data_IF_146215956844
#
_entry.id   IF_146215956844
#
_cell.length_a   1.000
_cell.length_b   1.000
_cell.length_c   1.000
_cell.angle_alpha   90.00
_cell.angle_beta   90.00
_cell.angle_gamma   90.00
#
_symmetry.space_group_name_H-M   'P 1'
#
loop_
_entity.id
_entity.type
_entity.pdbx_description
1 polymer ?
#
# COMPACT_ATOMS: atom_id res chain seq x y z
N UNK A 1 73.53 16.37 28.12
CA UNK A 1 71.98 17.90 28.62
C UNK A 1 71.79 17.89 27.14
N UNK A 2 70.15 17.40 27.30
CA UNK A 2 69.28 17.70 27.40
C UNK A 2 68.47 16.54 27.91
N UNK A 3 68.35 15.51 28.75
CA UNK A 3 67.84 14.65 29.29
C UNK A 3 66.34 15.23 30.24
N UNK A 4 65.41 15.37 29.95
CA UNK A 4 64.09 15.70 30.40
C UNK A 4 63.29 14.63 30.54
N UNK A 5 62.69 14.37 31.60
CA UNK A 5 61.60 13.37 31.74
C UNK A 5 60.88 13.62 30.63
N UNK A 6 60.37 12.26 29.24
CA UNK A 6 59.08 12.15 28.58
C UNK A 6 58.01 12.00 29.88
N UNK A 7 57.27 13.28 30.05
CA UNK A 7 55.89 12.94 29.85
C UNK A 7 55.04 11.64 29.76
N UNK A 8 55.11 10.76 30.48
CA UNK A 8 54.42 9.56 30.32
C UNK A 8 52.58 10.17 29.91
N UNK A 9 51.85 11.47 30.31
CA UNK A 9 50.72 11.47 30.13
C UNK A 9 50.32 12.11 28.74
N UNK A 10 51.70 12.44 28.14
CA UNK A 10 51.83 12.68 26.48
C UNK A 10 51.59 12.07 26.02
N UNK A 11 52.51 10.86 26.07
CA UNK A 11 52.17 9.61 25.33
C UNK A 11 51.28 8.70 25.12
N UNK A 12 50.67 8.78 26.61
CA UNK A 12 49.10 8.02 26.94
C UNK A 12 48.00 8.86 26.35
N UNK A 13 48.39 9.89 25.97
CA UNK A 13 47.05 11.38 25.85
C UNK A 13 47.15 10.86 24.34
N UNK A 14 47.94 10.98 23.47
CA UNK A 14 48.35 10.22 21.96
C UNK A 14 47.63 9.14 21.54
N UNK A 15 48.06 7.85 22.43
CA UNK A 15 47.82 6.95 21.96
C UNK A 15 45.76 6.27 22.45
N UNK A 16 45.59 6.98 23.38
CA UNK A 16 44.00 7.33 23.81
C UNK A 16 43.54 8.22 23.07
N UNK A 17 43.60 9.35 22.42
CA UNK A 17 43.31 10.08 21.17
C UNK A 17 43.31 9.28 19.61
N UNK A 18 44.23 8.79 19.46
CA UNK A 18 44.47 7.61 18.20
C UNK A 18 43.23 6.73 18.15
N UNK A 19 43.25 5.86 19.92
CA UNK A 19 42.26 4.79 19.97
C UNK A 19 40.88 4.93 19.54
N UNK A 20 40.38 6.60 20.10
CA UNK A 20 39.05 7.15 20.23
C UNK A 20 38.65 7.39 19.19
N UNK A 21 39.71 8.42 17.98
CA UNK A 21 39.80 8.54 17.01
C UNK A 21 39.37 7.20 16.24
N UNK A 22 39.90 5.59 16.45
CA UNK A 22 39.70 4.91 15.51
C UNK A 22 38.02 4.19 16.06
N UNK A 23 37.92 4.50 17.31
CA UNK A 23 36.66 3.69 18.19
C UNK A 23 35.76 5.13 16.74
N UNK A 24 35.77 6.11 17.18
CA UNK A 24 34.78 7.06 16.22
C UNK A 24 34.82 6.83 14.90
N UNK A 25 35.33 6.62 14.10
CA UNK A 25 35.65 6.19 12.58
C UNK A 25 34.84 4.99 12.59
N UNK A 26 35.02 3.88 13.25
CA UNK A 26 33.99 2.42 13.83
C UNK A 26 33.28 2.51 14.08
N UNK A 27 33.08 3.33 14.33
CA UNK A 27 30.84 3.77 14.87
C UNK A 27 30.48 4.76 13.81
N UNK A 28 30.81 5.72 13.42
CA UNK A 28 30.81 6.07 12.39
C UNK A 28 30.43 5.21 10.81
N UNK A 29 31.17 4.66 10.91
CA UNK A 29 31.37 3.64 9.74
C UNK A 29 30.19 2.06 10.08
N UNK A 30 29.84 1.97 11.26
CA UNK A 30 28.74 1.45 11.67
C UNK A 30 27.69 2.21 11.43
N UNK A 31 27.57 3.60 11.59
CA UNK A 31 26.33 4.21 11.54
C UNK A 31 26.04 4.89 10.13
N UNK A 32 27.24 4.84 9.38
CA UNK A 32 26.71 4.75 8.39
C UNK A 32 25.88 4.06 7.67
N UNK A 33 24.26 4.09 8.29
CA UNK A 33 23.08 3.47 7.35
C UNK A 33 23.33 3.97 5.87
N UNK A 34 23.72 3.12 5.10
CA UNK A 34 22.98 3.37 3.96
C UNK A 34 21.69 3.12 3.39
N UNK A 35 20.94 4.30 2.97
CA UNK A 35 19.36 4.24 2.94
C UNK A 35 19.19 3.31 2.58
N UNK A 36 18.38 2.26 3.01
CA UNK A 36 17.54 1.06 2.77
C UNK A 36 17.09 1.14 1.26
N UNK A 37 17.04 0.59 0.20
CA UNK A 37 16.40 0.90 -0.87
C UNK A 37 14.68 0.47 -0.47
N UNK A 38 14.13 1.39 -0.94
CA UNK A 38 12.68 0.70 -1.16
C UNK A 38 12.25 -0.08 -2.06
N UNK A 39 11.45 -1.38 -1.72
CA UNK A 39 11.28 -2.47 -2.44
C UNK A 39 9.58 -1.59 -2.47
N UNK A 40 9.11 -1.30 -3.68
CA UNK A 40 7.79 -1.31 -3.56
C UNK A 40 6.56 -2.56 -3.76
N UNK A 41 5.33 -2.75 -3.38
CA UNK A 41 4.61 -3.79 -3.55
C UNK A 41 3.11 -3.14 -3.76
N UNK A 42 2.95 -3.37 -5.26
CA UNK A 42 1.40 -3.11 -5.15
C UNK A 42 0.70 -3.69 -5.43
N UNK A 43 -0.73 -3.31 -4.63
CA UNK A 43 -2.00 -4.37 -4.68
C UNK A 43 -3.09 -3.53 -4.36
N UNK A 44 -3.54 -3.69 -5.29
CA UNK A 44 -5.02 -2.72 -5.88
C UNK A 44 -6.34 -3.85 -5.34
N UNK A 45 -6.41 -4.04 -4.49
CA UNK A 45 -7.95 -4.53 -4.33
C UNK A 45 -9.24 -3.78 -4.61
N UNK A 46 -10.24 -4.47 -4.84
CA UNK A 46 -11.61 -3.79 -4.99
C UNK A 46 -12.45 -4.73 -3.98
N UNK A 47 -13.41 -4.13 -3.07
CA UNK A 47 -14.21 -5.18 -2.62
C UNK A 47 -15.25 -5.09 -3.20
N UNK A 48 -16.10 -6.17 -3.18
CA UNK A 48 -17.54 -6.54 -4.02
C UNK A 48 -18.49 -5.56 -3.07
N UNK A 49 -18.53 -5.42 -2.04
CA UNK A 49 -19.23 -5.14 -1.20
C UNK A 49 -19.46 -3.34 -1.57
N UNK A 50 -18.06 -2.25 -1.88
CA UNK A 50 -18.22 -1.28 -2.58
C UNK A 50 -19.11 -0.97 -3.53
N UNK A 51 -19.47 -1.88 -4.47
CA UNK A 51 -19.90 -1.90 -5.35
C UNK A 51 -21.50 -2.73 -5.74
N UNK A 52 -22.05 -3.28 -4.97
CA UNK A 52 -23.55 -3.72 -4.41
C UNK A 52 -24.35 -2.77 -4.93
N UNK A 53 -24.00 -1.89 -5.59
CA UNK A 53 -24.98 -0.87 -5.60
C UNK A 53 -25.00 -0.93 -7.48
N UNK A 54 -26.02 -1.84 -8.45
CA UNK A 54 -25.98 -1.74 -9.31
C UNK A 54 -26.91 -3.14 -10.27
N UNK A 55 -26.69 -4.04 -9.47
CA UNK A 55 -27.34 -5.22 -9.94
C UNK A 55 -28.62 -5.75 -9.48
N UNK A 56 -29.78 -4.71 -10.47
CA UNK A 56 -31.33 -5.46 -10.50
C UNK A 56 -31.08 -5.49 -12.12
N UNK A 57 -30.55 -6.45 -12.63
CA UNK A 57 -30.66 -7.48 -13.26
C UNK A 57 -29.93 -8.63 -13.81
N UNK A 58 -30.34 -9.67 -14.47
CA UNK A 58 -29.61 -10.41 -14.63
C UNK A 58 -28.81 -11.77 -14.44
N UNK A 59 -28.74 -13.21 -13.53
CA UNK A 59 -27.63 -13.35 -13.12
C UNK A 59 -26.04 -13.49 -14.18
N UNK A 60 -26.39 -13.14 -15.29
CA UNK A 60 -25.23 -12.77 -16.39
C UNK A 60 -24.42 -11.83 -16.01
N UNK A 61 -25.15 -10.42 -15.71
CA UNK A 61 -24.67 -9.37 -15.28
C UNK A 61 -23.99 -9.54 -13.95
N UNK A 62 -24.08 -10.34 -13.33
CA UNK A 62 -23.32 -10.59 -12.02
C UNK A 62 -22.42 -11.37 -12.14
N UNK A 63 -21.99 -12.30 -13.15
CA UNK A 63 -20.60 -12.87 -13.34
C UNK A 63 -19.68 -11.81 -13.92
N UNK A 64 -20.60 -11.02 -15.28
CA UNK A 64 -19.72 -10.50 -16.10
C UNK A 64 -19.07 -9.38 -15.48
N UNK A 65 -19.79 -8.83 -14.63
CA UNK A 65 -19.53 -8.03 -13.32
C UNK A 65 -18.26 -7.94 -12.55
N UNK A 66 -18.26 -9.10 -12.16
CA UNK A 66 -16.92 -10.11 -11.15
C UNK A 66 -16.25 -10.29 -11.83
N UNK A 67 -15.78 -10.50 -13.34
CA UNK A 67 -14.60 -10.90 -13.83
C UNK A 67 -14.33 -9.30 -14.26
N UNK A 68 -14.96 -8.37 -14.97
CA UNK A 68 -14.56 -7.38 -14.67
C UNK A 68 -13.61 -6.37 -13.48
N UNK A 69 -14.01 -6.91 -12.01
CA UNK A 69 -13.61 -6.64 -11.31
C UNK A 69 -12.19 -6.80 -11.03
N UNK A 70 -12.08 -8.54 -11.43
CA UNK A 70 -11.02 -9.56 -11.23
C UNK A 70 -9.95 -8.46 -12.18
N UNK A 71 -10.05 -7.82 -12.98
CA UNK A 71 -9.14 -7.46 -14.02
C UNK A 71 -8.70 -6.20 -13.57
N UNK A 72 -9.59 -5.32 -13.01
CA UNK A 72 -9.49 -3.87 -12.41
C UNK A 72 -8.04 -3.72 -11.07
N UNK A 73 -7.67 -4.44 -10.49
CA UNK A 73 -6.56 -4.38 -9.98
C UNK A 73 -5.29 -4.32 -11.09
N UNK A 74 -5.59 -4.40 -12.69
CA UNK A 74 -4.28 -4.16 -13.24
C UNK A 74 -4.03 -3.11 -13.78
N UNK A 75 -4.82 -1.56 -13.78
CA UNK A 75 -4.70 -0.43 -13.77
C UNK A 75 -3.06 -0.05 -13.11
N UNK A 76 -2.87 -0.82 -12.24
CA UNK A 76 -1.93 -0.80 -10.95
C UNK A 76 -0.60 -1.03 -12.16
N UNK A 77 -0.72 -1.47 -12.77
CA UNK A 77 0.71 -1.53 -13.98
C UNK A 77 0.77 -0.23 -14.41
N UNK A 78 -0.07 1.03 -14.60
CA UNK A 78 -0.01 1.94 -15.28
C UNK A 78 0.88 3.06 -13.83
N UNK A 79 0.99 2.46 -12.81
CA UNK A 79 1.51 3.11 -11.56
C UNK A 79 3.11 2.61 -10.73
N UNK A 80 3.52 1.39 -11.16
CA UNK A 80 4.70 0.84 -10.86
C UNK A 80 5.58 0.84 -11.81
N UNK A 81 6.54 0.42 -11.25
CA UNK A 81 8.45 0.72 -11.94
C UNK A 81 8.38 -0.25 -12.59
N UNK A 82 9.47 -0.72 -13.13
CA UNK A 82 10.16 -1.72 -13.76
C UNK A 82 10.87 -2.47 -12.51
N UNK A 83 11.21 -2.01 -11.14
CA UNK A 83 11.69 -2.63 -10.47
C UNK A 83 10.96 -3.03 -9.29
N UNK A 84 9.72 -2.62 -9.56
CA UNK A 84 8.67 -2.63 -8.70
C UNK A 84 7.77 -4.44 -8.19
N UNK A 85 7.18 -4.83 -7.50
CA UNK A 85 6.48 -5.82 -7.73
C UNK A 85 5.06 -5.31 -8.09
N UNK A 86 4.39 -6.24 -7.84
CA UNK A 86 2.71 -6.26 -8.08
C UNK A 86 2.22 -7.21 -7.86
N UNK A 87 1.51 -7.12 -7.00
CA UNK A 87 -0.01 -8.29 -7.06
C UNK A 87 -1.14 -8.15 -7.92
N UNK A 88 -2.04 -9.74 -8.37
CA UNK A 88 -2.84 -9.53 -9.21
C UNK A 88 -3.42 -10.86 -9.06
N UNK A 89 -4.88 -10.94 -9.78
CA UNK A 89 -5.66 -11.83 -9.20
C UNK A 89 -4.92 -12.79 -10.60
N UNK A 90 -4.88 -12.63 -11.32
CA UNK A 90 -4.13 -13.15 -12.80
C UNK A 90 -3.21 -12.73 -13.36
N UNK A 91 -2.42 -13.40 -14.16
CA UNK A 91 -0.93 -12.83 -15.08
C UNK A 91 -2.38 -11.89 -16.33
N UNK A 92 -1.90 -10.73 -16.94
CA UNK A 92 -2.44 -9.83 -17.84
C UNK A 92 -2.31 -10.43 -19.02
N UNK A 93 -3.15 -10.15 -19.92
CA UNK A 93 -2.87 -10.41 -21.19
C UNK A 93 -1.42 -10.01 -22.16
N UNK A 94 -0.55 -10.92 -22.29
CA UNK A 94 0.72 -10.72 -22.83
C UNK A 94 0.71 -9.68 -23.84
N UNK A 95 0.02 -9.44 -24.96
CA UNK A 95 -0.25 -8.13 -25.69
C UNK A 95 -0.18 -6.95 -25.15
N UNK A 96 -0.89 -6.79 -24.24
CA UNK A 96 -1.12 -5.74 -23.43
C UNK A 96 -0.15 -5.14 -22.42
N UNK A 97 0.98 -6.25 -21.67
CA UNK A 97 2.11 -6.14 -20.82
C UNK A 97 3.42 -6.10 -21.97
N UNK A 98 3.30 -6.70 -23.05
CA UNK A 98 4.17 -6.16 -23.89
C UNK A 98 4.32 -5.11 -24.51
N UNK A 99 2.74 -4.89 -24.77
CA UNK A 99 2.71 -2.69 -25.05
C UNK A 99 3.16 -1.76 -23.79
N UNK A 100 2.64 -2.50 -22.66
CA UNK A 100 3.12 -1.46 -21.28
C UNK A 100 4.79 -1.50 -21.78
N UNK A 101 5.23 -2.36 -21.49
CA UNK A 101 6.74 -2.54 -21.57
C UNK A 101 7.51 -2.07 -22.56
N UNK A 102 7.01 -2.00 -24.03
CA UNK A 102 7.53 -1.52 -25.01
C UNK A 102 7.56 -0.02 -24.94
N UNK A 103 6.20 0.76 -24.01
CA UNK A 103 6.40 2.16 -23.70
C UNK A 103 7.16 2.50 -22.39
N UNK A 104 7.96 1.37 -21.82
CA UNK A 104 8.38 1.73 -20.88
C UNK A 104 7.50 1.78 -19.80
N UNK A 105 6.40 1.28 -19.23
CA UNK A 105 5.57 1.59 -17.88
C UNK A 105 5.54 0.36 -17.71
N UNK A 106 5.45 0.02 -16.50
CA UNK A 106 5.00 -0.95 -15.51
C UNK A 106 5.87 -2.16 -15.22
N UNK A 107 5.96 -3.22 -14.64
CA UNK A 107 6.88 -3.97 -13.87
C UNK A 107 6.43 -5.78 -14.61
N UNK A 108 7.72 -6.45 -14.88
CA UNK A 108 7.18 -8.23 -14.85
C UNK A 108 7.42 -9.01 -13.81
N UNK A 109 7.68 -8.34 -12.83
CA UNK A 109 7.76 -8.53 -11.23
C UNK A 109 6.06 -8.68 -10.64
N UNK A 110 5.00 -9.79 -11.39
CA UNK A 110 3.88 -10.05 -11.56
C UNK A 110 3.88 -10.82 -10.28
N UNK A 111 3.36 -10.81 -9.19
CA UNK A 111 3.16 -11.96 -8.22
C UNK A 111 1.48 -12.38 -8.28
N UNK A 112 1.00 -13.53 -8.17
CA UNK A 112 -0.12 -13.95 -8.24
C UNK A 112 -0.45 -15.26 -7.00
N UNK A 113 -1.54 -14.87 -6.19
CA UNK A 113 -1.94 -15.59 -5.05
C UNK A 113 -2.11 -16.86 -5.01
N UNK A 114 -1.78 -17.96 -4.41
CA UNK A 114 -2.10 -19.23 -5.14
C UNK A 114 -3.23 -20.11 -4.82
N UNK A 115 -3.96 -18.99 -3.64
CA UNK A 115 -5.50 -18.83 -2.78
C UNK A 115 -6.39 -18.57 -3.38
N UNK A 116 -7.57 -18.76 -3.15
CA UNK A 116 -9.03 -17.89 -3.91
C UNK A 116 -9.81 -17.80 -1.96
N UNK A 117 -10.25 -16.62 -2.41
CA UNK A 117 -11.01 -15.90 -1.03
C UNK A 117 -12.33 -14.53 -1.84
N UNK A 118 -12.70 -13.94 -0.91
CA UNK A 118 -13.38 -12.77 -1.41
C UNK A 118 -13.12 -11.80 -1.99
N UNK A 119 -11.56 -11.63 -1.79
CA UNK A 119 -10.99 -10.40 -2.45
C UNK A 119 -9.55 -10.76 -2.80
N UNK A 120 -9.00 -10.20 -3.30
CA UNK A 120 -7.46 -9.92 -3.91
C UNK A 120 -6.38 -9.86 -2.24
N UNK A 121 -6.75 -9.02 -1.52
CA UNK A 121 -6.35 -9.48 0.18
C UNK A 121 -6.51 -10.68 0.73
N UNK A 122 -7.91 -10.80 0.49
CA UNK A 122 -8.09 -12.36 1.32
C UNK A 122 -6.94 -13.23 0.87
N UNK A 123 -6.80 -13.26 -0.83
CA UNK A 123 -6.07 -14.34 -1.34
C UNK A 123 -4.56 -14.23 -0.83
N UNK A 124 -4.36 -12.95 -0.78
CA UNK A 124 -2.70 -13.08 -0.29
C UNK A 124 -2.83 -13.50 1.78
N UNK A 125 -3.64 -12.74 1.95
CA UNK A 125 -3.69 -13.38 3.32
C UNK A 125 -3.64 -14.96 3.95
N UNK A 126 -4.19 -15.76 3.07
CA UNK A 126 -4.14 -17.02 2.50
C UNK A 126 -2.98 -17.66 2.16
N UNK A 127 -2.03 -16.99 1.39
CA UNK A 127 -0.99 -17.51 1.20
C UNK A 127 0.14 -17.49 1.75
N UNK A 128 -0.03 -18.15 2.45
CA UNK A 128 1.31 -18.15 3.41
C UNK A 128 3.11 -18.35 3.11
N UNK A 129 2.82 -18.89 1.55
CA UNK A 129 4.20 -18.77 0.67
C UNK A 129 4.21 -17.54 -0.21
N UNK A 130 3.32 -16.46 -0.47
CA UNK A 130 3.66 -15.09 -1.33
C UNK A 130 3.99 -14.51 0.05
N UNK A 131 3.58 -14.63 1.38
CA UNK A 131 3.56 -13.59 2.75
C UNK A 131 5.12 -13.93 2.98
N UNK A 132 5.49 -15.53 2.62
CA UNK A 132 6.89 -15.34 3.31
C UNK A 132 8.31 -15.09 2.15
N UNK A 133 7.65 -15.17 1.20
CA UNK A 133 8.63 -14.64 -0.07
C UNK A 133 8.87 -12.55 0.38
N UNK A 134 7.17 -12.13 0.10
CA UNK A 134 7.09 -11.07 0.27
C UNK A 134 8.47 -10.42 1.77
N UNK A 135 8.25 -11.12 2.50
CA UNK A 135 8.87 -10.87 4.27
C UNK A 135 10.76 -10.94 3.95
N UNK A 136 10.60 -12.10 2.89
CA UNK A 136 12.49 -12.28 2.78
C UNK A 136 12.72 -10.64 1.74
N UNK A 137 11.91 -10.22 0.84
CA UNK A 137 12.15 -8.94 0.06
C UNK A 137 12.28 -7.85 0.92
N UNK A 138 12.07 -7.96 2.45
CA UNK A 138 12.51 -7.03 3.29
C UNK A 138 13.96 -6.91 4.48
N UNK A 139 13.89 -8.31 4.08
CA UNK A 139 15.28 -8.74 4.96
C UNK A 139 16.30 -8.50 4.14
N UNK A 140 16.63 -8.19 2.84
CA UNK A 140 18.01 -8.46 2.18
C UNK A 140 18.41 -6.56 2.08
N UNK A 141 18.98 -5.69 2.97
CA UNK A 141 18.89 -4.40 3.21
C UNK A 141 17.96 -3.41 2.64
N UNK A 142 16.96 -4.06 2.20
CA UNK A 142 15.20 -2.74 1.81
C UNK A 142 14.24 -2.86 2.92
N UNK A 143 13.36 -2.12 2.42
CA UNK A 143 12.13 -1.52 3.11
C UNK A 143 11.44 -1.44 2.21
N UNK A 144 10.53 -2.63 2.57
CA UNK A 144 9.19 -3.08 1.75
C UNK A 144 8.16 -2.06 2.23
N UNK A 145 7.87 -1.32 1.13
CA UNK A 145 6.75 -0.61 0.87
C UNK A 145 5.49 -1.11 0.16
N UNK A 146 4.14 -1.22 1.03
CA UNK A 146 2.68 -1.70 0.20
C UNK A 146 1.98 -0.60 -0.18
N UNK A 147 1.56 -0.53 -1.31
CA UNK A 147 1.32 0.22 -2.02
C UNK A 147 -0.49 -0.13 -2.05
N UNK A 148 -1.63 0.60 -1.47
CA UNK A 148 -2.64 -0.42 -1.77
C UNK A 148 -3.26 0.80 -2.57
N UNK A 149 -4.08 0.34 -3.31
CA UNK A 149 -5.81 1.21 -3.64
C UNK A 149 -6.53 1.76 -3.02
N UNK A 150 -6.78 1.28 -1.75
CA UNK A 150 -7.49 1.99 -0.37
C UNK A 150 -6.52 1.04 0.89
N UNK A 151 -6.03 2.28 1.64
CA UNK A 151 -5.85 0.94 3.07
C UNK A 151 -6.80 0.92 4.02
N UNK A 152 -7.00 0.08 3.51
CA UNK A 152 -8.21 -1.08 4.79
C UNK A 152 -7.48 -2.15 5.48
N UNK A 153 -8.39 -2.52 6.75
CA UNK A 153 -8.24 -3.71 7.95
C UNK A 153 -7.21 -4.69 7.25
N UNK A 154 -7.53 -4.99 5.95
CA UNK A 154 -6.63 -6.59 5.15
C UNK A 154 -5.29 -6.12 4.57
N UNK A 155 -5.16 -4.79 4.12
CA UNK A 155 -3.70 -4.37 4.15
C UNK A 155 -2.85 -4.07 4.96
N UNK A 156 -3.60 -3.14 5.81
CA UNK A 156 -2.50 -3.12 7.17
C UNK A 156 -2.39 -4.24 7.77
N UNK A 157 -3.04 -5.86 7.62
CA UNK A 157 -2.80 -6.79 8.06
C UNK A 157 -1.88 -7.99 6.88
N UNK A 158 -1.92 -7.34 5.47
CA UNK A 158 -0.71 -7.87 4.66
C UNK A 158 0.63 -7.38 4.99
N UNK A 159 0.46 -6.00 5.46
CA UNK A 159 1.67 -5.00 5.46
C UNK A 159 2.55 -5.72 6.99
N UNK A 160 1.46 -5.33 8.23
CA UNK A 160 2.10 -6.10 9.13
C UNK A 160 2.48 -7.42 9.30
N UNK A 161 2.00 -8.79 8.49
CA UNK A 161 2.79 -9.93 8.08
C UNK A 161 4.17 -9.63 7.10
N UNK A 162 4.65 -9.20 6.73
CA UNK A 162 5.53 -8.55 5.81
C UNK A 162 6.05 -7.47 6.45
N UNK A 163 6.43 -7.17 7.38
CA UNK A 163 6.84 -6.19 7.63
C UNK A 163 7.52 -4.76 7.24
N UNK A 164 6.16 -4.53 6.00
CA UNK A 164 5.98 -3.66 5.34
C UNK A 164 5.80 -2.24 5.91
N UNK A 165 5.79 -0.60 5.64
CA UNK A 165 5.02 0.26 6.02
C UNK A 165 4.13 0.26 4.65
N UNK A 166 3.05 0.87 5.04
CA UNK A 166 1.65 1.26 4.19
C UNK A 166 1.87 2.43 3.39
N UNK A 167 2.12 2.68 2.22
CA UNK A 167 1.82 3.81 1.66
C UNK A 167 0.28 4.41 1.10
N UNK A 168 -0.14 4.92 2.91
CA UNK A 168 -1.31 5.50 2.84
C UNK A 168 -1.91 6.19 4.40
N UNK A 169 -2.48 6.34 4.36
CA UNK A 169 -3.43 6.75 5.59
C UNK A 169 -3.76 5.88 6.58
N UNK A 170 -4.13 5.58 8.07
CA UNK A 170 -4.54 4.77 8.95
C UNK A 170 -5.88 3.96 8.37
N UNK A 171 -6.29 2.57 8.28
CA UNK A 171 -7.67 2.35 7.72
C UNK A 171 -8.44 3.16 8.33
N UNK A 172 -8.67 3.09 9.61
CA UNK A 172 -9.41 4.17 9.89
C UNK A 172 -10.33 5.11 9.58
N UNK A 173 -9.12 5.76 9.27
CA UNK A 173 -8.96 7.08 8.40
C UNK A 173 -9.56 7.10 6.75
N UNK A 174 -8.87 6.17 6.36
CA UNK A 174 -9.43 6.08 4.89
C UNK A 174 -10.75 5.01 4.82
N UNK A 175 -11.08 4.52 5.71
CA UNK A 175 -12.97 4.14 5.56
C UNK A 175 -13.61 4.98 6.20
N UNK A 176 -13.33 6.33 6.64
CA UNK A 176 -14.37 7.38 7.18
C UNK A 176 -14.50 7.85 6.60
N UNK A 177 -13.19 8.43 5.18
CA UNK A 177 -13.27 9.51 4.66
C UNK A 177 -14.04 8.88 3.00
N UNK A 178 -13.95 7.79 2.76
CA UNK A 178 -14.46 7.25 1.55
C UNK A 178 -16.00 6.80 2.22
N UNK A 179 -16.36 7.56 3.46
CA UNK A 179 -17.75 7.14 3.52
C UNK A 179 -18.76 8.29 3.03
N UNK A 180 -19.56 8.05 2.32
CA UNK A 180 -21.03 8.84 1.35
C UNK A 180 -21.47 9.50 2.79
N UNK A 181 -21.77 8.89 3.88
CA UNK A 181 -22.34 9.29 5.05
C UNK A 181 -22.09 10.17 5.97
N UNK A 182 -20.39 10.04 5.94
CA UNK A 182 -19.64 11.20 6.38
C UNK A 182 -19.44 12.54 5.97
N UNK A 183 -19.75 12.31 4.38
CA UNK A 183 -19.14 13.65 3.85
C UNK A 183 -20.18 15.17 4.12
N UNK A 184 -21.02 15.07 4.40
CA UNK A 184 -21.75 15.97 4.80
C UNK A 184 -21.30 16.28 6.10
N UNK A 185 -21.02 16.02 7.19
CA UNK A 185 -20.86 16.16 8.47
C UNK A 185 -19.34 16.77 8.35
N UNK A 186 -18.58 16.35 7.54
CA UNK A 186 -17.13 16.60 7.16
C UNK A 186 -17.23 18.21 6.62
N UNK A 187 -18.45 18.75 5.69
CA UNK A 187 -18.32 19.38 4.74
C UNK A 187 -19.18 20.88 5.57
N UNK A 188 -20.18 20.42 6.59
CA UNK A 188 -20.35 21.15 8.10
C UNK A 188 -19.47 21.53 8.69
N UNK A 189 -18.52 20.98 9.11
CA UNK A 189 -17.35 20.60 9.93
C UNK A 189 -16.81 22.01 9.49
N UNK A 190 -16.22 21.62 7.71
CA UNK A 190 -15.31 22.83 6.87
C UNK A 190 -15.87 24.58 6.58
N UNK A 191 -17.39 24.39 7.26
CA UNK A 191 -18.53 25.42 6.70
C UNK A 191 -18.03 25.56 4.84
N UNK A 192 -18.37 24.35 4.24
CA UNK A 192 -18.06 24.22 3.04
C UNK A 192 -19.86 23.76 2.38
N UNK A 193 -20.02 24.29 1.28
CA UNK A 193 -21.38 24.27 0.63
C UNK A 193 -22.00 23.14 0.22
N UNK A 194 -22.65 22.30 0.90
CA UNK A 194 -23.63 21.13 0.93
C UNK A 194 -24.88 21.08 0.05
N UNK A 195 -24.63 19.85 -0.66
CA UNK A 195 -25.97 19.53 -2.09
C UNK A 195 -26.80 19.33 -0.75
N UNK A 196 -28.34 19.79 -0.97
CA UNK A 196 -29.55 19.21 -0.48
C UNK A 196 -29.66 17.19 -0.54
N UNK A 197 -29.60 16.77 1.00
CA UNK A 197 -29.36 14.82 0.79
C UNK A 197 -30.44 14.66 2.28
N UNK A 198 -30.70 13.71 2.12
CA UNK A 198 -31.03 12.91 2.94
C UNK A 198 -30.50 11.28 3.13
N UNK A 199 -30.06 11.02 4.62
CA UNK A 199 -29.45 9.77 4.37
C UNK A 199 -30.06 8.41 4.25
N UNK A 200 -30.72 7.70 3.66
CA UNK A 200 -31.45 6.65 3.52
C UNK A 200 -31.25 5.40 5.04
N UNK A 201 -32.12 5.77 6.21
CA UNK A 201 -31.62 5.39 6.84
C UNK A 201 -33.73 4.70 6.63
N UNK A 202 -34.28 4.71 5.86
CA UNK A 202 -35.58 4.09 6.32
C UNK A 202 -36.34 3.63 4.68
N UNK A 203 -36.93 2.76 4.27
CA UNK A 203 -37.83 3.24 3.09
C UNK A 203 -38.63 4.16 2.82
N UNK A 204 -39.29 4.85 3.89
CA UNK A 204 -39.76 5.98 3.47
C UNK A 204 -38.94 7.13 2.69
N UNK A 205 -37.87 7.09 3.32
CA UNK A 205 -36.76 8.46 2.33
C UNK A 205 -36.40 7.94 1.04
N UNK A 206 -36.62 6.86 1.00
CA UNK A 206 -36.42 5.76 -0.63
C UNK A 206 -37.33 6.37 -1.25
N UNK A 207 -38.64 5.92 -1.00
CA UNK A 207 -39.83 6.07 -1.56
C UNK A 207 -40.27 7.81 -1.79
N UNK A 208 -39.38 8.47 -0.79
CA UNK A 208 -39.70 10.02 -0.86
C UNK A 208 -38.74 10.51 -2.15
N UNK A 209 -37.58 9.90 -2.60
CA UNK A 209 -36.76 10.47 -3.24
C UNK A 209 -37.39 10.09 -4.56
N UNK A 210 -37.58 8.61 -4.89
CA UNK A 210 -38.36 8.41 -6.08
C UNK A 210 -39.46 8.93 -6.92
N UNK A 211 -40.43 9.98 -5.69
CA UNK A 211 -41.66 10.53 -6.29
C UNK A 211 -40.95 12.47 -6.64
N UNK A 212 -39.56 12.27 -5.62
CA UNK A 212 -39.57 14.07 -6.46
C UNK A 212 -38.43 13.93 -7.42
N UNK A 213 -38.22 12.64 -8.09
CA UNK A 213 -37.54 12.38 -9.53
C UNK A 213 -38.26 12.25 -10.56
N UNK A 214 -40.19 11.84 -10.49
CA UNK A 214 -40.84 12.34 -11.11
C UNK A 214 -41.53 13.14 -11.28
N UNK A 215 -41.15 14.68 -10.70
CA UNK A 215 -41.84 15.63 -10.91
C UNK A 215 -40.73 16.89 -11.47
N UNK A 216 -39.85 16.24 -12.18
CA UNK A 216 -38.14 16.91 -12.33
C UNK A 216 -38.91 16.96 -14.30
#
# INVERSE_FOLDING_TARGET
MINGPIDKNLLLGQVGHTLILKLITLFCDKMTLKPKKSLNVFIHTLHLSALKLTASSHISDIELFKSQLNEYPERALLLVDSDDYIILNHYPDQDYLDYLMDIGIGTRNILIPATQGESLSDNVLKDEQLLTFLRKLGETENQVVLHPYMSTPAEAEIASKINATVNGPPPELAMKINSKIYLPSLLHELALPIPEYKIANSVTVIETAKQSRKNV
#
